data_IF_253237317303
#
_entry.id   IF_253237317303
#
_cell.length_a   1.000
_cell.length_b   1.000
_cell.length_c   1.000
_cell.angle_alpha   90.00
_cell.angle_beta   90.00
_cell.angle_gamma   90.00
#
_symmetry.space_group_name_H-M   'P 1'
#
loop_
_entity.id
_entity.type
_entity.pdbx_description
1 polymer ?
#
# COMPACT_ATOMS: atom_id res chain seq x y z
N UNK A 1 -29.36 -72.40 -1.55
CA UNK A 1 -30.01 -71.58 -0.67
C UNK A 1 -31.09 -70.37 -1.09
N UNK A 2 -31.98 -70.47 0.10
CA UNK A 2 -33.73 -69.76 -0.55
C UNK A 2 -33.79 -68.48 -0.83
N UNK A 3 -34.11 -68.05 -1.91
CA UNK A 3 -35.15 -66.31 -1.73
C UNK A 3 -35.53 -66.13 -0.79
N UNK A 4 -35.72 -65.10 -0.10
CA UNK A 4 -36.86 -64.18 0.24
C UNK A 4 -37.09 -62.76 -0.06
N UNK A 5 -38.11 -62.43 -1.00
CA UNK A 5 -38.45 -61.23 -1.67
C UNK A 5 -39.52 -60.70 -0.35
N UNK A 6 -39.16 -59.76 0.24
CA UNK A 6 -40.56 -59.18 0.63
C UNK A 6 -40.16 -57.14 0.49
N UNK A 7 -41.35 -56.91 -0.51
CA UNK A 7 -41.81 -55.57 -0.88
C UNK A 7 -42.65 -55.77 0.28
N UNK A 8 -43.22 -54.56 0.86
CA UNK A 8 -44.60 -53.75 0.85
C UNK A 8 -44.31 -52.41 1.52
N UNK A 9 -44.68 -51.17 0.51
CA UNK A 9 -45.74 -49.89 0.89
C UNK A 9 -45.05 -48.37 1.84
N UNK A 10 -45.02 -47.54 1.60
CA UNK A 10 -45.71 -46.49 1.47
C UNK A 10 -47.29 -46.18 1.77
N UNK A 11 -47.19 -45.09 3.11
CA UNK A 11 -47.75 -43.73 1.77
C UNK A 11 -47.90 -42.71 3.36
N UNK A 12 -47.57 -41.58 2.78
CA UNK A 12 -47.39 -40.14 2.88
C UNK A 12 -48.26 -39.84 4.66
N UNK A 13 -47.48 -38.59 5.03
CA UNK A 13 -48.13 -37.33 5.64
C UNK A 13 -47.89 -36.21 5.65
N UNK A 14 -47.53 -34.95 4.84
CA UNK A 14 -47.39 -33.89 5.04
C UNK A 14 -47.68 -33.23 6.42
N UNK A 15 -46.72 -32.45 6.90
CA UNK A 15 -46.81 -30.93 7.82
C UNK A 15 -45.69 -30.26 7.76
N UNK A 16 -46.38 -29.03 6.85
CA UNK A 16 -45.37 -27.59 6.70
C UNK A 16 -44.99 -27.16 7.79
N UNK A 17 -43.57 -26.98 7.79
CA UNK A 17 -43.26 -25.73 8.95
C UNK A 17 -42.11 -25.11 8.27
N UNK A 18 -42.23 -23.55 7.90
CA UNK A 18 -41.47 -22.45 7.19
C UNK A 18 -40.27 -22.54 8.30
N UNK A 19 -39.55 -23.68 8.69
CA UNK A 19 -38.23 -22.55 9.82
C UNK A 19 -37.19 -22.37 8.63
N UNK A 20 -37.93 -20.87 8.30
CA UNK A 20 -36.85 -19.81 8.38
C UNK A 20 -36.06 -19.51 9.47
N UNK A 21 -35.08 -20.51 9.58
CA UNK A 21 -34.23 -19.64 10.12
C UNK A 21 -33.73 -18.29 10.08
N UNK A 22 -34.42 -17.15 10.16
CA UNK A 22 -33.92 -15.87 10.27
C UNK A 22 -32.54 -16.05 11.05
N UNK A 23 -31.53 -16.47 9.65
CA UNK A 23 -30.13 -15.74 10.40
C UNK A 23 -30.27 -14.49 10.96
N UNK A 24 -30.44 -14.12 12.18
CA UNK A 24 -30.07 -12.76 12.35
C UNK A 24 -28.71 -12.66 11.61
N UNK A 25 -28.91 -11.42 10.69
CA UNK A 25 -28.23 -10.81 10.06
C UNK A 25 -27.04 -9.70 11.35
N UNK A 26 -26.45 -10.42 12.30
CA UNK A 26 -25.45 -10.14 12.81
C UNK A 26 -24.69 -9.20 12.23
N UNK A 27 -24.73 -7.77 12.54
CA UNK A 27 -24.44 -7.18 11.43
C UNK A 27 -23.17 -7.20 11.44
N UNK A 28 -22.97 -7.00 9.93
CA UNK A 28 -21.37 -7.18 9.86
C UNK A 28 -20.38 -6.48 10.41
N UNK A 29 -19.41 -6.63 11.17
CA UNK A 29 -18.24 -6.21 12.28
C UNK A 29 -18.58 -4.51 11.57
N UNK A 30 -17.77 -3.25 11.74
CA UNK A 30 -17.83 -2.93 10.68
C UNK A 30 -16.31 -2.68 10.86
N UNK A 31 -15.77 -1.88 9.66
CA UNK A 31 -13.86 -2.27 9.68
C UNK A 31 -13.27 -1.20 10.42
N UNK A 32 -12.19 -1.34 10.79
CA UNK A 32 -11.47 -0.67 11.90
C UNK A 32 -11.10 0.31 11.02
N UNK A 33 -11.06 1.63 11.59
CA UNK A 33 -10.13 2.77 10.95
C UNK A 33 -8.68 2.43 10.33
N UNK A 34 -8.57 2.98 9.57
CA UNK A 34 -6.72 3.06 8.74
C UNK A 34 -6.09 4.22 9.28
N UNK A 35 -5.12 3.34 10.03
CA UNK A 35 -4.24 4.41 10.44
C UNK A 35 -2.82 4.52 9.34
N UNK A 36 -2.09 6.00 8.86
CA UNK A 36 -1.39 5.52 8.16
C UNK A 36 -0.43 6.86 8.66
N UNK A 37 0.74 6.65 8.20
CA UNK A 37 1.70 7.72 8.23
C UNK A 37 2.99 7.59 7.00
N UNK A 38 3.68 8.73 7.23
CA UNK A 38 4.73 8.98 6.19
C UNK A 38 5.74 10.24 6.16
N UNK A 39 7.07 9.64 6.30
CA UNK A 39 8.10 10.62 7.24
C UNK A 39 8.94 10.89 6.07
N UNK A 40 9.35 12.08 5.66
CA UNK A 40 10.26 12.26 4.65
C UNK A 40 11.61 12.56 5.66
N UNK A 41 12.92 12.49 5.41
CA UNK A 41 13.73 12.83 5.32
C UNK A 41 14.82 13.20 4.37
N UNK A 42 15.06 14.72 4.31
CA UNK A 42 16.71 14.83 3.34
C UNK A 42 17.80 15.23 4.47
N UNK A 43 19.08 14.77 3.59
CA UNK A 43 20.14 14.66 4.34
C UNK A 43 21.07 15.20 3.59
N UNK A 44 22.21 16.12 4.06
CA UNK A 44 22.66 16.87 2.95
C UNK A 44 24.29 16.09 3.64
N UNK A 45 25.06 15.00 2.96
CA UNK A 45 26.05 14.43 2.83
C UNK A 45 27.48 15.67 2.97
N UNK A 46 27.48 16.57 2.81
CA UNK A 46 28.66 17.60 2.98
C UNK A 46 28.38 18.65 3.92
N UNK A 47 27.29 18.07 4.83
CA UNK A 47 27.10 18.56 5.99
C UNK A 47 26.76 20.16 6.38
N UNK A 48 26.62 21.01 4.91
CA UNK A 48 26.37 22.35 4.13
C UNK A 48 24.92 22.77 4.39
N UNK A 49 24.26 21.87 4.93
CA UNK A 49 22.42 22.25 5.22
C UNK A 49 22.54 21.33 6.61
N UNK A 50 21.16 21.80 7.08
CA UNK A 50 20.70 21.04 7.91
C UNK A 50 19.70 20.38 7.30
N UNK A 51 19.61 19.10 8.31
CA UNK A 51 18.46 17.79 7.90
C UNK A 51 17.40 18.27 8.08
N UNK A 52 16.45 18.08 6.94
CA UNK A 52 14.78 18.38 7.11
C UNK A 52 14.42 17.19 7.14
N UNK A 53 13.15 17.26 8.07
CA UNK A 53 12.53 16.20 8.37
C UNK A 53 10.88 16.92 8.11
N UNK A 54 10.04 15.65 7.50
CA UNK A 54 8.84 16.45 7.62
C UNK A 54 7.74 14.66 7.57
N UNK A 55 6.92 14.80 8.85
CA UNK A 55 6.19 14.12 8.95
C UNK A 55 4.57 14.24 8.87
N UNK A 56 4.15 13.37 8.09
CA UNK A 56 2.38 13.29 7.94
C UNK A 56 1.84 12.02 8.63
N UNK A 57 0.55 12.54 9.12
CA UNK A 57 -0.26 11.75 9.43
C UNK A 57 -1.81 11.24 8.79
N UNK A 58 -2.93 10.52 9.35
CA UNK A 58 -3.80 10.51 8.49
C UNK A 58 -4.58 11.83 8.42
N UNK A 59 -4.48 12.49 9.17
CA UNK A 59 -5.38 13.72 9.17
C UNK A 59 -4.76 14.60 7.57
N UNK A 60 -3.37 13.76 7.84
CA UNK A 60 -2.98 15.11 6.33
C UNK A 60 -2.27 14.20 5.47
N UNK A 61 -2.63 13.08 4.92
CA UNK A 61 -2.55 12.23 3.94
C UNK A 61 -3.86 11.88 3.27
N UNK A 62 -3.69 11.76 2.25
CA UNK A 62 -4.88 11.17 1.38
C UNK A 62 -4.01 10.03 1.19
N UNK A 63 -4.86 8.72 1.30
CA UNK A 63 -4.12 7.63 1.16
C UNK A 63 -5.53 6.34 0.18
N UNK A 64 -4.80 5.43 -0.62
CA UNK A 64 -5.59 4.56 -1.48
C UNK A 64 -4.55 3.56 -1.64
N UNK A 65 -5.58 2.97 -1.52
CA UNK A 65 -5.12 0.75 -1.66
C UNK A 65 -6.18 0.45 -2.83
N UNK A 66 -5.51 0.20 -3.92
CA UNK A 66 -6.38 -0.25 -5.55
C UNK A 66 -6.36 -1.39 -6.23
N UNK A 67 -6.65 -2.14 -6.11
CA UNK A 67 -6.66 -3.61 -6.78
C UNK A 67 -6.71 -2.54 -9.04
N UNK A 68 -5.71 -2.98 -8.96
CA UNK A 68 -5.49 -2.98 -10.54
C UNK A 68 -6.07 -4.03 -11.84
N UNK A 69 -6.65 -4.35 -12.62
CA UNK A 69 -7.14 -5.06 -13.53
C UNK A 69 -5.75 -6.31 -14.18
N UNK A 70 -4.03 -5.68 -14.16
CA UNK A 70 -3.52 -6.73 -13.91
C UNK A 70 -2.73 -7.45 -12.91
N UNK A 71 -3.49 -7.29 -12.72
CA UNK A 71 -3.65 -8.56 -10.82
C UNK A 71 -2.74 -8.08 -9.78
N UNK A 72 -1.94 -6.53 -10.13
CA UNK A 72 -1.41 -6.04 -9.32
C UNK A 72 -2.12 -4.88 -8.01
N UNK A 73 -1.83 -4.81 -7.07
CA UNK A 73 -2.43 -3.63 -6.12
C UNK A 73 -1.40 -2.59 -6.05
N UNK A 74 -2.08 -1.01 -6.47
CA UNK A 74 -1.64 0.31 -6.03
C UNK A 74 -2.06 0.88 -4.62
N UNK A 75 -0.90 0.84 -3.51
CA UNK A 75 -0.53 1.61 -2.70
C UNK A 75 -0.29 3.19 -2.87
N UNK A 76 -1.26 4.10 -2.40
CA UNK A 76 -0.62 5.70 -2.83
C UNK A 76 -1.05 6.24 -1.77
N UNK A 77 -0.30 7.22 -1.23
CA UNK A 77 0.27 8.18 -0.03
C UNK A 77 0.61 9.46 -0.72
N UNK A 78 -0.30 10.62 -0.48
CA UNK A 78 -0.60 11.62 -0.95
C UNK A 78 -0.86 13.22 0.00
N UNK A 79 0.44 13.58 0.72
CA UNK A 79 0.22 14.74 1.72
C UNK A 79 -0.86 15.93 0.93
N UNK A 80 -1.31 15.71 1.85
CA UNK A 80 -2.40 17.05 2.00
C UNK A 80 -1.87 18.40 1.87
N UNK A 81 -1.63 19.02 1.01
CA UNK A 81 -0.71 20.45 1.06
C UNK A 81 0.42 20.57 1.35
N UNK A 82 1.13 18.70 1.50
CA UNK A 82 2.46 18.97 1.68
C UNK A 82 3.18 19.08 0.07
N UNK A 83 4.32 18.40 0.31
CA UNK A 83 5.37 18.13 -0.92
C UNK A 83 5.23 16.78 -1.89
N UNK A 84 4.90 15.71 -0.75
CA UNK A 84 5.11 14.64 -1.02
C UNK A 84 3.78 13.22 -1.60
N UNK A 85 4.68 13.00 -2.61
CA UNK A 85 3.32 11.73 -2.92
C UNK A 85 4.47 10.11 -3.22
N UNK A 86 3.86 9.34 -2.22
CA UNK A 86 4.47 7.44 -2.62
C UNK A 86 3.97 7.12 -3.01
N UNK A 87 3.94 6.37 -4.48
CA UNK A 87 3.14 5.32 -4.93
C UNK A 87 4.01 3.76 -5.09
N UNK A 88 3.68 3.13 -4.63
CA UNK A 88 4.02 1.39 -4.52
C UNK A 88 3.16 0.14 -5.09
N UNK A 89 3.45 -0.57 -5.57
CA UNK A 89 2.98 -1.44 -6.54
C UNK A 89 3.58 -2.60 -6.28
N UNK A 90 2.89 -3.52 -5.89
CA UNK A 90 2.99 -5.27 -5.96
C UNK A 90 2.14 -6.21 -6.06
N UNK A 91 2.14 -7.01 -6.34
CA UNK A 91 1.16 -8.32 -6.98
C UNK A 91 0.40 -9.09 -5.54
N UNK A 92 -1.03 -8.83 -6.04
CA UNK A 92 -1.81 -8.81 -4.97
C UNK A 92 -1.96 -10.07 -4.35
N UNK A 93 -1.61 -11.78 -5.39
CA UNK A 93 -0.72 -12.68 -5.22
C UNK A 93 0.17 -12.86 -3.96
N UNK A 94 0.87 -12.08 -3.32
CA UNK A 94 1.91 -11.83 -2.57
C UNK A 94 1.30 -11.84 -1.24
N UNK A 95 0.20 -11.20 -0.94
CA UNK A 95 -0.29 -11.34 0.43
C UNK A 95 -1.81 -11.83 0.42
N UNK A 96 -2.19 -11.93 -0.49
CA UNK A 96 -3.76 -12.35 -0.41
C UNK A 96 -3.94 -13.89 -0.45
N UNK A 97 -2.58 -14.47 -0.38
CA UNK A 97 -2.63 -16.03 0.35
C UNK A 97 -2.54 -15.99 1.65
N UNK A 98 -1.98 -14.84 2.38
CA UNK A 98 -1.47 -14.69 3.51
C UNK A 98 -0.60 -14.60 3.89
N UNK A 99 0.24 -14.86 3.32
CA UNK A 99 1.84 -14.33 3.22
C UNK A 99 1.89 -12.92 3.41
N UNK A 100 2.67 -13.10 4.38
CA UNK A 100 2.85 -12.27 5.32
C UNK A 100 4.56 -11.97 5.10
N UNK A 101 4.79 -10.62 5.27
CA UNK A 101 6.55 -11.03 5.08
C UNK A 101 7.47 -9.48 3.90
N UNK A 102 8.81 -9.70 3.81
CA UNK A 102 9.40 -8.44 3.62
C UNK A 102 9.42 -8.43 1.87
N UNK A 103 9.26 -7.76 1.21
CA UNK A 103 9.35 -7.77 0.01
C UNK A 103 10.50 -6.63 -0.41
N UNK A 104 11.17 -7.16 -1.42
CA UNK A 104 12.48 -6.25 -1.85
C UNK A 104 11.89 -5.54 -3.00
N UNK A 105 12.58 -3.85 -2.97
CA UNK A 105 12.27 -3.32 -4.39
C UNK A 105 12.93 -3.77 -5.40
N UNK A 106 12.01 -4.09 -6.69
CA UNK A 106 12.49 -4.36 -8.24
C UNK A 106 13.03 -2.71 -8.81
N UNK A 107 14.55 -3.05 -8.67
CA UNK A 107 15.14 -2.52 -9.80
C UNK A 107 15.91 -2.84 -10.50
N UNK A 108 16.85 -1.65 -11.53
CA UNK A 108 18.04 -1.89 -12.20
C UNK A 108 19.07 -2.98 -11.69
N UNK A 109 19.14 -3.06 -10.44
CA UNK A 109 20.05 -3.64 -9.79
C UNK A 109 19.63 -4.90 -9.33
N UNK A 110 18.06 -4.98 -8.89
CA UNK A 110 17.20 -6.53 -8.38
C UNK A 110 16.36 -6.01 -9.07
N UNK A 111 16.16 -6.90 -10.38
CA UNK A 111 15.22 -7.11 -11.13
C UNK A 111 13.78 -7.97 -10.50
N UNK A 112 14.95 -8.57 -10.03
CA UNK A 112 13.61 -10.09 -8.78
C UNK A 112 12.79 -9.37 -7.30
N UNK A 113 13.04 -8.10 -7.63
CA UNK A 113 12.39 -7.33 -7.00
C UNK A 113 10.90 -7.75 -7.01
N UNK A 114 10.33 -8.01 -5.98
CA UNK A 114 8.25 -8.24 -5.61
C UNK A 114 7.89 -7.33 -5.93
N UNK A 115 8.15 -5.71 -5.16
CA UNK A 115 7.37 -4.47 -5.80
C UNK A 115 8.16 -3.42 -6.68
N UNK A 116 7.40 -2.27 -6.86
CA UNK A 116 7.84 -0.87 -7.62
C UNK A 116 7.67 -0.11 -7.05
N UNK A 117 8.28 1.07 -6.87
CA UNK A 117 7.62 2.24 -6.22
C UNK A 117 8.26 3.72 -7.06
N UNK A 118 7.01 4.78 -6.74
CA UNK A 118 7.72 5.72 -7.47
C UNK A 118 7.64 6.69 -6.63
N UNK A 119 8.56 7.89 -6.05
CA UNK A 119 8.13 9.23 -5.09
C UNK A 119 8.15 10.36 -6.21
N UNK A 120 7.20 11.41 -6.17
CA UNK A 120 7.06 12.68 -6.41
C UNK A 120 7.07 14.00 -5.39
N UNK A 121 7.77 14.43 -5.58
CA UNK A 121 8.05 15.65 -4.35
C UNK A 121 7.90 16.74 -5.28
N UNK A 122 6.67 17.64 -4.77
CA UNK A 122 5.84 18.83 -5.40
C UNK A 122 6.89 20.18 -4.94
N UNK A 123 6.93 20.97 -6.10
CA UNK A 123 7.73 22.44 -5.74
C UNK A 123 6.65 23.50 -5.90
N UNK A 124 6.32 24.41 -5.61
CA UNK A 124 5.99 25.91 -6.15
C UNK A 124 6.81 27.01 -5.86
N UNK A 125 7.43 27.37 -7.22
CA UNK A 125 7.95 28.10 -7.48
C UNK A 125 7.42 29.58 -7.68
N UNK A 126 5.84 29.39 -8.03
CA UNK A 126 5.49 31.10 -8.54
C UNK A 126 3.63 30.71 -7.87
N UNK A 127 2.92 31.67 -7.77
CA UNK A 127 1.58 31.34 -7.40
C UNK A 127 1.37 30.87 -8.81
N UNK A 128 0.47 29.11 -8.22
CA UNK A 128 0.22 29.43 -9.77
C UNK A 128 0.35 28.14 -10.20
N UNK A 129 1.72 28.13 -10.30
CA UNK A 129 3.01 26.80 -10.82
C UNK A 129 3.43 26.06 -9.89
N UNK A 130 3.01 24.61 -10.19
CA UNK A 130 2.94 23.10 -10.04
C UNK A 130 4.36 22.50 -10.80
N UNK A 131 5.66 22.49 -9.95
CA UNK A 131 6.62 21.63 -10.77
C UNK A 131 6.53 20.46 -9.72
N UNK A 132 7.32 19.22 -10.47
CA UNK A 132 7.48 18.40 -9.54
C UNK A 132 8.59 17.52 -9.75
N UNK A 133 9.70 16.69 -9.10
CA UNK A 133 10.84 16.01 -9.11
C UNK A 133 9.94 14.78 -9.06
N UNK A 134 9.99 13.79 -10.20
CA UNK A 134 9.43 12.57 -10.05
C UNK A 134 11.00 11.45 -10.40
N UNK A 135 10.69 10.58 -9.69
CA UNK A 135 12.02 9.08 -9.20
C UNK A 135 11.19 8.10 -9.39
N UNK A 136 12.02 7.24 -10.26
CA UNK A 136 11.32 5.66 -10.63
C UNK A 136 12.21 4.83 -9.44
N UNK A 137 11.57 3.54 -9.38
CA UNK A 137 12.20 2.38 -8.37
C UNK A 137 14.17 2.67 -9.00
N UNK A 138 14.15 2.66 -10.21
CA UNK A 138 16.00 3.03 -10.34
C UNK A 138 16.98 3.48 -9.71
N UNK A 139 16.51 4.35 -9.38
CA UNK A 139 16.87 5.09 -8.44
C UNK A 139 16.82 5.42 -7.02
N UNK A 140 16.20 4.12 -6.34
CA UNK A 140 15.96 3.91 -4.91
C UNK A 140 16.22 2.58 -4.99
N UNK A 141 16.65 2.17 -3.20
CA UNK A 141 16.51 1.26 -2.83
C UNK A 141 15.51 0.79 -1.89
N UNK A 142 14.88 -0.38 -1.56
CA UNK A 142 13.49 -0.36 -0.53
C UNK A 142 13.10 -1.58 -0.33
N UNK A 143 12.09 -1.68 0.49
CA UNK A 143 11.56 -2.77 1.49
C UNK A 143 10.11 -2.66 1.60
N UNK A 144 9.07 -3.23 1.49
CA UNK A 144 7.88 -3.16 1.66
C UNK A 144 7.80 -4.37 2.60
N UNK A 145 7.20 -3.89 3.87
CA UNK A 145 6.91 -5.29 4.74
C UNK A 145 5.24 -5.25 5.16
N UNK A 146 4.93 -6.58 4.21
CA UNK A 146 3.07 -7.00 4.85
C UNK A 146 3.34 -7.38 6.23
N UNK A 147 2.44 -6.67 7.01
CA UNK A 147 2.33 -7.84 8.51
C UNK A 147 1.20 -8.18 8.44
N UNK A 148 0.04 -8.01 7.97
CA UNK A 148 -1.47 -8.38 7.71
C UNK A 148 -2.34 -8.03 6.97
N UNK A 149 -2.87 -9.19 5.99
CA UNK A 149 -4.27 -8.95 5.05
C UNK A 149 -5.24 -9.66 5.93
N UNK A 150 -6.67 -8.53 5.79
CA UNK A 150 -7.57 -9.48 6.33
C UNK A 150 -8.52 -10.23 4.74
N UNK A 151 -8.81 -11.13 4.26
CA UNK A 151 -8.97 -11.40 3.03
C UNK A 151 -10.45 -11.12 3.38
N UNK A 152 -11.09 -11.38 4.65
CA UNK A 152 -12.95 -11.39 4.00
C UNK A 152 -13.21 -9.59 4.27
N UNK A 153 -12.23 -8.77 4.56
CA UNK A 153 -12.80 -7.53 4.60
C UNK A 153 -11.78 -6.47 3.78
N UNK A 154 -10.76 -7.30 2.77
CA UNK A 154 -9.77 -6.75 2.25
C UNK A 154 -8.88 -5.97 2.68
N UNK A 155 -8.58 -5.90 4.00
CA UNK A 155 -7.93 -5.00 4.98
C UNK A 155 -5.94 -5.32 5.11
N UNK A 156 -5.26 -4.61 4.34
CA UNK A 156 -3.65 -4.70 4.54
C UNK A 156 -3.19 -3.76 5.32
N UNK A 157 -2.28 -3.77 6.14
CA UNK A 157 -0.89 -3.74 6.70
C UNK A 157 0.28 -3.58 6.88
N UNK A 158 0.93 -2.96 7.00
CA UNK A 158 2.61 -3.17 7.31
C UNK A 158 3.03 -1.51 7.12
N UNK A 159 4.53 -1.96 6.50
CA UNK A 159 5.07 -0.67 6.72
C UNK A 159 6.14 -0.44 5.48
N UNK A 160 7.03 0.60 5.07
CA UNK A 160 7.68 0.53 3.68
C UNK A 160 8.99 1.70 4.23
N UNK A 161 10.08 1.18 3.83
CA UNK A 161 10.78 2.40 4.18
C UNK A 161 12.10 2.54 2.54
N UNK A 162 12.06 3.82 1.96
CA UNK A 162 13.15 3.66 0.42
C UNK A 162 13.66 5.21 1.11
N UNK A 163 14.87 4.53 -0.01
CA UNK A 163 15.96 4.94 0.10
C UNK A 163 16.59 5.79 -1.53
N UNK A 164 16.32 7.23 -1.55
CA UNK A 164 17.33 7.99 -2.32
C UNK A 164 18.74 8.47 -1.96
N UNK A 165 19.71 7.35 -2.29
CA UNK A 165 20.89 7.84 -1.80
C UNK A 165 21.70 8.76 -2.23
N UNK A 166 21.71 9.41 -3.45
CA UNK A 166 22.31 10.38 -4.46
C UNK A 166 21.55 10.64 -5.15
N UNK A 167 20.45 11.96 -4.97
CA UNK A 167 19.66 12.95 -5.71
C UNK A 167 19.94 13.82 -5.79
N UNK A 168 19.64 14.92 -6.33
CA UNK A 168 20.04 16.26 -7.13
C UNK A 168 18.88 16.55 -5.48
N UNK A 169 18.87 18.12 -4.81
CA UNK A 169 17.80 18.26 -3.85
C UNK A 169 16.60 18.56 -4.03
N UNK A 170 15.42 18.23 -3.75
CA UNK A 170 14.41 18.67 -4.59
C UNK A 170 13.99 19.76 -3.79
N UNK A 171 14.48 20.63 -3.24
CA UNK A 171 14.46 21.75 -3.04
C UNK A 171 15.08 23.07 -3.56
N UNK A 172 15.97 22.45 -4.57
CA UNK A 172 17.23 23.47 -5.34
C UNK A 172 16.42 23.98 -6.47
N UNK A 173 16.08 25.19 -6.67
CA UNK A 173 15.53 25.95 -7.83
C UNK A 173 16.14 25.92 -8.60
N UNK A 174 17.36 25.65 -8.76
CA UNK A 174 18.43 25.98 -10.33
C UNK A 174 18.59 24.65 -10.87
N UNK A 175 17.48 23.39 -10.63
CA UNK A 175 17.22 22.73 -11.92
C UNK A 175 17.89 21.97 -13.01
N UNK A 176 18.64 21.43 -12.77
CA UNK A 176 19.50 20.34 -13.86
C UNK A 176 21.02 20.49 -14.11
N UNK A 177 21.49 21.64 -13.51
CA UNK A 177 23.30 21.58 -13.26
C UNK A 177 23.97 20.25 -12.78
N UNK A 178 24.65 19.88 -13.45
CA UNK A 178 25.30 18.76 -12.64
C UNK A 178 26.33 18.86 -11.39
N UNK A 179 26.12 20.35 -10.85
CA UNK A 179 26.87 21.00 -9.63
C UNK A 179 25.67 21.19 -8.74
N UNK A 180 24.48 21.17 -8.88
CA UNK A 180 23.65 21.31 -7.70
C UNK A 180 24.02 20.39 -6.60
N UNK A 181 22.99 20.75 -5.35
CA UNK A 181 23.35 20.46 -3.91
C UNK A 181 22.87 19.07 -4.19
N UNK A 182 23.65 17.97 -3.46
CA UNK A 182 23.42 16.66 -3.99
C UNK A 182 23.00 16.42 -2.10
N UNK A 183 21.74 15.01 -2.18
CA UNK A 183 20.82 15.04 -0.92
C UNK A 183 20.76 13.11 -1.00
N UNK A 184 20.37 12.92 0.14
CA UNK A 184 19.94 11.31 0.86
C UNK A 184 18.36 11.92 1.12
N UNK A 185 17.65 11.33 0.30
CA UNK A 185 16.15 11.81 0.35
C UNK A 185 16.01 9.98 1.07
N UNK A 186 15.13 9.98 2.30
CA UNK A 186 14.42 8.50 2.80
C UNK A 186 12.97 8.94 3.28
N UNK A 187 12.55 8.47 2.85
CA UNK A 187 10.68 7.54 3.21
C UNK A 187 10.18 6.37 4.14
N UNK A 188 9.77 6.86 5.23
CA UNK A 188 9.46 5.96 6.15
C UNK A 188 8.10 5.69 6.43
N UNK A 189 7.41 4.64 5.92
CA UNK A 189 5.86 5.26 6.37
C UNK A 189 5.14 3.64 6.88
N UNK A 190 4.10 4.11 7.28
CA UNK A 190 3.30 2.69 8.08
C UNK A 190 1.64 2.81 7.55
N UNK A 191 0.88 1.74 7.69
CA UNK A 191 -0.55 1.74 6.99
C UNK A 191 -1.36 0.64 7.80
N UNK A 192 -1.76 0.79 8.62
CA UNK A 192 -2.54 -0.37 9.34
C UNK A 192 -4.50 -0.44 8.69
N UNK A 193 -5.08 -1.15 8.48
CA UNK A 193 -6.36 -1.93 7.98
C UNK A 193 -6.74 -0.95 6.72
N UNK A 194 -5.96 -0.12 5.89
CA UNK A 194 -6.14 0.13 4.68
C UNK A 194 -6.76 -0.77 3.76
N UNK A 195 -8.22 -0.09 3.79
CA UNK A 195 -8.75 -0.99 2.76
C UNK A 195 -8.65 -1.21 1.29
N UNK A 196 -8.61 -2.18 0.51
CA UNK A 196 -8.47 -2.34 -0.63
C UNK A 196 -9.99 -2.30 -1.62
N UNK A 197 -9.99 -1.27 -2.63
CA UNK A 197 -10.85 -0.91 -3.32
C UNK A 197 -10.97 -1.68 -4.51
#
# INVERSE_FOLDING_TARGET
MKSFLYLFLLITGLLSAAGCSSKQDDPTPRDPEAVVSLQRTISYPSGSLANQVQEYSQLTLQTKLAAQTDGSAQLSFVALGGKDKVILTIAQSLFSTGQTGSYALKNQFDPQGSFSAAYTYYVVNRPGELQSHSYSANHMQGKLTVTSYDTQRRLLSGTYHLVLADVADPNDETLGNSSGLRSRVELVGSFENLKME
#
